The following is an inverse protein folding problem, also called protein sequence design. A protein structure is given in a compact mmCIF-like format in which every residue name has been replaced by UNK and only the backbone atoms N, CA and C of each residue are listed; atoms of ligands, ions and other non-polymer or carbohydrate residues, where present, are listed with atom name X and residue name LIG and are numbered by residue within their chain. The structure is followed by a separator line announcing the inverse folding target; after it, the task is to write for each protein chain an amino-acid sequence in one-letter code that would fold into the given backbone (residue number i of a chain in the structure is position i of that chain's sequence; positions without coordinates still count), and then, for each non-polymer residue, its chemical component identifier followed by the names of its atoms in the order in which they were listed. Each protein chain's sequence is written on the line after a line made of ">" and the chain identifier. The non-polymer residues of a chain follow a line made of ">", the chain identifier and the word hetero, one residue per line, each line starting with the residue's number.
data_IF_742430384996
#
_entry.id   IF_742430384996
#
_cell.length_a   1.000
_cell.length_b   1.000
_cell.length_c   1.000
_cell.angle_alpha   90.00
_cell.angle_beta   90.00
_cell.angle_gamma   90.00
#
_symmetry.space_group_name_H-M   'P 1'
#
loop_
_entity.id
_entity.type
_entity.pdbx_description
1 polymer ?
#
# COMPACT_ATOMS: atom_id res chain seq x y z
N UNK A 1 19.70 7.07 -24.61
CA UNK A 1 18.81 6.99 -23.52
C UNK A 1 19.35 5.62 -22.74
N UNK A 2 19.97 5.76 -21.75
CA UNK A 2 20.43 4.70 -21.33
C UNK A 2 19.92 4.15 -20.08
N UNK A 3 19.17 2.94 -20.04
CA UNK A 3 18.25 2.48 -18.77
C UNK A 3 19.22 1.56 -17.90
N UNK A 4 19.29 1.98 -16.49
CA UNK A 4 20.23 0.85 -15.62
C UNK A 4 19.07 0.35 -15.10
N UNK A 5 19.06 -1.42 -14.80
CA UNK A 5 18.44 -2.13 -14.03
C UNK A 5 18.52 -2.56 -12.97
N UNK A 6 18.57 -2.18 -11.99
CA UNK A 6 19.55 -2.69 -10.49
C UNK A 6 18.20 -4.02 -9.60
N UNK A 7 18.61 -5.14 -9.84
CA UNK A 7 17.47 -6.35 -8.44
C UNK A 7 18.58 -5.75 -7.15
N UNK A 8 17.19 -5.16 -6.04
CA UNK A 8 17.40 -4.68 -4.88
C UNK A 8 16.48 -5.80 -4.29
N UNK A 9 17.10 -6.61 -3.39
CA UNK A 9 16.39 -7.75 -2.40
C UNK A 9 16.58 -6.83 -0.66
N UNK A 10 16.39 -5.64 -0.73
CA UNK A 10 16.14 -5.38 0.89
C UNK A 10 15.38 -3.80 0.24
N UNK A 11 14.05 -4.01 1.31
CA UNK A 11 13.49 -2.58 1.17
C UNK A 11 13.95 -1.50 2.08
N UNK A 12 14.93 -1.34 2.44
CA UNK A 12 15.63 -0.33 3.43
C UNK A 12 16.33 0.44 1.93
N UNK A 13 16.85 -0.38 1.18
CA UNK A 13 18.14 -0.12 0.37
C UNK A 13 17.20 0.94 -0.91
N UNK A 14 16.20 0.35 -1.01
CA UNK A 14 14.85 0.80 -2.60
C UNK A 14 14.19 2.13 -1.62
N UNK A 15 14.11 2.15 -0.37
CA UNK A 15 13.89 3.91 -0.09
C UNK A 15 15.11 4.95 0.08
N UNK A 16 16.26 4.42 0.08
CA UNK A 16 17.37 5.04 -0.10
C UNK A 16 17.85 5.52 -1.34
N UNK A 17 17.46 4.21 -2.35
CA UNK A 17 17.38 4.72 -3.89
C UNK A 17 17.10 5.59 -4.15
N UNK A 18 15.53 5.63 -3.60
CA UNK A 18 14.29 6.43 -4.34
C UNK A 18 14.88 7.55 -3.88
N UNK A 19 14.83 7.75 -2.95
CA UNK A 19 15.62 9.46 -2.08
C UNK A 19 16.73 10.11 -3.32
N UNK A 20 17.49 9.08 -3.19
CA UNK A 20 18.79 9.85 -4.27
C UNK A 20 18.14 9.63 -5.73
N UNK A 21 17.42 8.84 -6.26
CA UNK A 21 17.01 9.47 -7.78
C UNK A 21 16.23 10.56 -7.78
N UNK A 22 15.46 10.73 -6.96
CA UNK A 22 14.48 11.88 -6.84
C UNK A 22 15.32 13.10 -6.92
N UNK A 23 16.68 13.08 -5.93
CA UNK A 23 17.63 14.44 -5.62
C UNK A 23 17.78 14.62 -6.57
N UNK A 24 18.53 13.60 -7.66
CA UNK A 24 19.12 13.72 -8.97
C UNK A 24 18.05 14.20 -10.37
N UNK A 25 16.77 14.24 -9.65
CA UNK A 25 15.56 14.08 -10.62
C UNK A 25 15.98 13.16 -12.05
N UNK A 26 16.02 11.77 -11.34
CA UNK A 26 16.55 10.83 -12.51
C UNK A 26 14.98 10.09 -12.44
N UNK A 27 14.49 10.39 -13.42
CA UNK A 27 13.08 9.26 -13.50
C UNK A 27 13.57 7.43 -13.41
N UNK A 28 12.65 6.70 -12.67
CA UNK A 28 13.03 5.22 -12.40
C UNK A 28 11.34 4.88 -12.47
N UNK A 29 11.34 3.62 -12.28
CA UNK A 29 10.38 2.55 -12.41
C UNK A 29 10.20 1.90 -11.27
N UNK A 30 9.59 1.08 -10.49
CA UNK A 30 10.11 0.84 -9.15
C UNK A 30 8.47 -0.43 -9.94
N UNK A 31 9.47 -1.54 -10.43
CA UNK A 31 8.35 -3.00 -10.81
C UNK A 31 8.70 -3.45 -9.03
N UNK A 32 7.70 -2.98 -8.17
CA UNK A 32 7.15 -4.11 -7.07
C UNK A 32 6.38 -4.95 -7.47
N UNK A 33 6.30 -6.22 -7.10
CA UNK A 33 5.06 -7.05 -7.15
C UNK A 33 4.50 -7.15 -6.47
N UNK A 34 3.02 -6.40 -6.78
CA UNK A 34 2.14 -6.19 -5.52
C UNK A 34 1.18 -7.46 -5.50
N UNK A 35 2.73 -8.82 -5.54
CA UNK A 35 2.39 -10.02 -5.52
C UNK A 35 1.81 -10.57 -4.20
N UNK A 36 2.16 -9.78 -3.10
CA UNK A 36 2.07 -10.38 -1.70
C UNK A 36 1.00 -10.07 -0.89
N UNK A 37 0.92 -9.23 -0.92
CA UNK A 37 -0.66 -8.54 -0.02
C UNK A 37 -1.91 -9.58 -0.57
N UNK A 38 -2.12 -10.36 -0.21
CA UNK A 38 -3.32 -11.02 -0.28
C UNK A 38 -4.70 -11.01 0.51
N UNK A 39 -5.48 -10.32 0.35
CA UNK A 39 -6.32 -9.75 1.50
C UNK A 39 -6.78 -10.70 2.32
N UNK A 40 -6.69 -11.18 3.40
CA UNK A 40 -7.80 -12.16 4.48
C UNK A 40 -9.38 -11.52 4.06
N UNK A 41 -10.28 -13.20 4.34
CA UNK A 41 -11.13 -13.14 4.10
C UNK A 41 -11.92 -12.10 5.35
N UNK A 42 -11.43 -12.28 5.74
CA UNK A 42 -12.17 -11.01 7.42
C UNK A 42 -11.79 -9.74 6.61
N UNK A 43 -10.97 -9.25 5.97
CA UNK A 43 -10.71 -7.93 6.04
C UNK A 43 -11.41 -7.46 4.55
N UNK A 44 -11.89 -8.48 3.72
CA UNK A 44 -12.77 -8.34 2.58
C UNK A 44 -13.98 -8.32 2.81
N UNK A 45 -14.52 -8.80 4.07
CA UNK A 45 -15.89 -8.87 4.51
C UNK A 45 -15.85 -7.65 5.33
N UNK A 46 -15.10 -7.34 5.86
CA UNK A 46 -15.03 -5.58 6.72
C UNK A 46 -15.21 -4.66 5.74
N UNK A 47 -14.11 -4.90 4.34
CA UNK A 47 -14.72 -3.66 3.63
C UNK A 47 -15.91 -3.55 2.86
N UNK A 48 -16.47 -5.21 2.45
CA UNK A 48 -17.94 -4.92 1.81
C UNK A 48 -18.75 -4.59 2.84
N UNK A 49 -18.86 -4.58 4.56
CA UNK A 49 -19.66 -4.36 5.50
C UNK A 49 -19.72 -2.89 5.28
N UNK A 50 -18.62 -2.42 5.20
CA UNK A 50 -17.99 -0.78 5.32
C UNK A 50 -19.20 0.05 4.15
N UNK A 51 -18.56 -1.01 2.96
CA UNK A 51 -19.33 -0.17 1.66
C UNK A 51 -20.89 -0.30 1.76
N UNK A 52 -21.60 -0.96 2.26
CA UNK A 52 -23.10 -1.10 2.50
C UNK A 52 -23.70 -0.51 3.61
N UNK A 53 -22.89 -0.08 4.58
CA UNK A 53 -23.24 0.98 5.72
C UNK A 53 -22.73 2.76 5.43
N UNK A 54 -22.15 2.61 4.90
CA UNK A 54 -21.85 3.82 3.32
C UNK A 54 -22.83 4.15 2.39
N UNK A 55 -23.42 3.34 1.93
CA UNK A 55 -24.52 3.01 1.03
C UNK A 55 -25.97 3.45 2.00
N UNK A 56 -26.05 2.91 3.05
CA UNK A 56 -27.22 3.51 3.75
C UNK A 56 -27.16 4.23 4.87
N UNK A 57 -26.25 5.26 4.87
CA UNK A 57 -26.12 6.55 5.23
C UNK A 57 -25.47 6.50 6.55
N UNK A 58 -25.16 4.98 6.89
CA UNK A 58 -24.56 5.35 8.45
C UNK A 58 -23.30 5.94 8.25
N UNK A 59 -23.08 7.32 8.80
CA UNK A 59 -21.69 7.28 8.95
C UNK A 59 -20.90 7.09 9.94
N UNK A 60 -20.19 5.76 9.96
CA UNK A 60 -19.51 4.86 10.65
C UNK A 60 -18.06 5.77 10.92
N UNK A 61 -18.10 6.85 11.68
CA UNK A 61 -17.14 7.29 12.17
C UNK A 61 -16.87 5.85 13.42
N UNK A 62 -16.02 4.66 13.21
CA UNK A 62 -15.92 3.93 13.76
C UNK A 62 -15.23 3.97 15.27
N UNK A 63 -15.42 3.64 16.37
CA UNK A 63 -14.37 4.35 17.01
C UNK A 63 -13.07 3.45 17.31
N UNK A 64 -11.98 3.94 17.71
CA UNK A 64 -10.62 3.36 17.73
C UNK A 64 -10.70 2.56 18.57
N UNK A 65 -11.73 1.65 19.41
CA UNK A 65 -12.13 0.60 19.88
C UNK A 65 -12.28 -0.69 19.05
N UNK A 66 -13.55 -0.27 18.09
CA UNK A 66 -13.78 -0.79 17.00
C UNK A 66 -12.77 -1.44 16.04
N UNK A 67 -11.43 -0.96 15.88
CA UNK A 67 -10.66 -0.70 14.74
C UNK A 67 -9.44 -1.57 15.22
N UNK A 68 -9.32 -1.33 16.53
CA UNK A 68 -8.23 -2.16 17.10
C UNK A 68 -8.63 -3.52 17.91
N UNK A 69 -9.56 -4.44 16.70
CA UNK A 69 -9.62 -5.96 16.86
C UNK A 69 -8.31 -6.49 17.42
N UNK A 70 -8.25 -6.92 18.29
CA UNK A 70 -6.99 -7.44 19.14
C UNK A 70 -6.23 -8.89 18.43
#
# INVERSE_FOLDING_TARGET
>A
MTTITAKISNEKDVKVLKEILERFGIQYIIDESAEDYTFSKAQIADFERSQLEFLEGKTTAKSWDDIKKN
#
